data_IF_378396292154
#
_entry.id   IF_378396292154
#
_cell.length_a   1.000
_cell.length_b   1.000
_cell.length_c   1.000
_cell.angle_alpha   90.00
_cell.angle_beta   90.00
_cell.angle_gamma   90.00
#
_symmetry.space_group_name_H-M   'P 1'
#
loop_
_entity.id
_entity.type
_entity.pdbx_description
1 polymer ?
#
# COMPACT_ATOMS: atom_id res chain seq x y z
N UNK A 1 -12.21 -8.54 0.45
CA UNK A 1 -12.69 -8.05 -0.49
C UNK A 1 -13.03 -6.14 -0.62
N UNK A 2 -13.11 -5.89 -1.56
CA UNK A 2 -12.76 -4.19 -1.67
C UNK A 2 -14.08 -4.36 -2.15
N UNK A 3 -14.96 -3.10 -1.86
CA UNK A 3 -15.96 -2.64 -2.76
C UNK A 3 -15.81 -0.87 -2.81
N UNK A 4 -16.06 -0.49 -3.68
CA UNK A 4 -16.23 1.00 -4.56
C UNK A 4 -17.16 1.10 -4.84
N UNK A 5 -18.31 2.40 -4.23
CA UNK A 5 -19.31 2.58 -4.91
C UNK A 5 -19.39 4.08 -5.12
N UNK A 6 -19.79 4.28 -5.94
CA UNK A 6 -20.08 6.14 -6.71
C UNK A 6 -19.04 7.04 -6.44
N UNK A 7 -17.72 6.09 -6.13
CA UNK A 7 -16.83 7.09 -5.98
C UNK A 7 -16.38 8.20 -6.87
N UNK A 8 -16.10 9.58 -6.14
CA UNK A 8 -15.52 10.34 -6.92
C UNK A 8 -14.54 11.26 -5.96
N UNK A 9 -13.61 11.86 -7.02
CA UNK A 9 -12.52 12.60 -6.20
C UNK A 9 -12.33 13.84 -6.83
N UNK A 10 -12.64 14.68 -6.73
CA UNK A 10 -12.02 16.55 -7.06
C UNK A 10 -11.04 16.77 -6.14
N UNK A 11 -9.90 16.91 -6.78
CA UNK A 11 -8.69 18.03 -5.86
C UNK A 11 -9.41 19.53 -5.69
N UNK A 12 -8.40 20.31 -4.64
CA UNK A 12 -8.84 21.30 -4.47
C UNK A 12 -8.25 22.58 -5.79
N UNK A 13 -7.65 22.18 -6.31
CA UNK A 13 -7.19 22.95 -7.43
C UNK A 13 -8.27 22.54 -8.90
N UNK A 14 -9.53 21.49 -8.52
CA UNK A 14 -10.68 21.44 -9.14
C UNK A 14 -10.53 20.42 -10.15
N UNK A 15 -9.20 20.23 -10.28
CA UNK A 15 -8.73 18.62 -11.20
C UNK A 15 -10.15 16.86 -10.63
N UNK A 16 -10.54 17.22 -11.17
CA UNK A 16 -11.22 15.79 -11.36
C UNK A 16 -10.38 14.22 -11.63
N UNK A 17 -10.03 13.93 -10.54
CA UNK A 17 -9.03 12.85 -10.99
C UNK A 17 -10.15 11.22 -11.11
N UNK A 18 -10.95 11.47 -10.20
CA UNK A 18 -12.04 10.09 -10.75
C UNK A 18 -13.39 10.76 -9.94
N UNK A 19 -14.44 9.92 -11.71
CA UNK A 19 -15.71 10.09 -10.92
C UNK A 19 -16.25 8.94 -11.49
N UNK A 20 -17.37 8.99 -10.55
CA UNK A 20 -18.43 8.34 -10.44
C UNK A 20 -18.22 6.63 -10.88
N UNK A 21 -16.98 5.97 -10.19
CA UNK A 21 -16.03 5.14 -10.18
C UNK A 21 -16.87 4.07 -8.77
N UNK A 22 -17.39 2.83 -9.50
CA UNK A 22 -18.13 1.59 -9.09
C UNK A 22 -17.34 0.41 -9.45
N UNK A 23 -17.15 -0.40 -8.66
CA UNK A 23 -16.46 -1.56 -8.75
C UNK A 23 -16.36 -2.37 -7.69
N UNK A 24 -16.17 -3.77 -7.51
CA UNK A 24 -15.90 -4.95 -6.46
C UNK A 24 -14.85 -5.67 -7.38
N UNK A 25 -13.93 -6.51 -6.02
CA UNK A 25 -13.21 -6.89 -5.86
C UNK A 25 -12.95 -7.59 -4.76
N UNK A 26 -13.27 -9.10 -5.54
CA UNK A 26 -13.61 -10.29 -4.03
C UNK A 26 -11.97 -10.79 -3.70
N UNK A 27 -12.18 -11.74 -3.04
CA UNK A 27 -11.07 -12.42 -2.06
C UNK A 27 -10.55 -12.86 -3.39
N UNK A 28 -9.33 -13.20 -3.31
CA UNK A 28 -8.63 -14.06 -4.21
C UNK A 28 -8.28 -13.57 -5.88
N UNK A 29 -9.10 -12.35 -5.65
CA UNK A 29 -9.06 -11.80 -7.10
C UNK A 29 -7.74 -11.06 -7.52
N UNK A 30 -6.98 -11.39 -8.34
CA UNK A 30 -5.78 -10.67 -9.20
C UNK A 30 -6.43 -9.48 -10.62
N UNK A 31 -6.38 -8.18 -9.88
CA UNK A 31 -7.35 -7.08 -10.90
C UNK A 31 -6.02 -6.42 -11.47
N UNK A 32 -5.54 -6.41 -12.83
CA UNK A 32 -5.52 -5.13 -13.37
C UNK A 32 -6.53 -3.90 -13.47
N UNK A 33 -5.49 -2.42 -12.89
CA UNK A 33 -5.89 -1.07 -13.23
C UNK A 33 -5.32 -0.48 -14.49
N UNK A 34 -5.81 -0.50 -15.81
CA UNK A 34 -5.19 0.15 -16.66
C UNK A 34 -5.94 1.56 -17.32
N UNK A 35 -5.13 2.36 -17.78
CA UNK A 35 -5.16 4.09 -18.61
C UNK A 35 -4.18 4.55 -18.75
N UNK A 36 -4.69 5.72 -19.51
CA UNK A 36 -3.63 6.55 -19.57
C UNK A 36 -2.93 7.11 -18.34
N UNK A 37 -1.85 7.87 -18.37
CA UNK A 37 -1.19 8.79 -17.41
C UNK A 37 -2.20 10.16 -17.28
N UNK A 38 -2.15 10.03 -15.59
CA UNK A 38 -3.10 11.43 -15.07
C UNK A 38 -4.60 10.60 -14.83
N UNK A 39 -5.01 9.42 -15.67
CA UNK A 39 -6.72 8.77 -15.59
C UNK A 39 -6.82 8.42 -14.17
N UNK A 40 -6.33 8.47 -12.98
CA UNK A 40 -6.64 8.14 -11.79
C UNK A 40 -6.45 7.24 -10.82
N UNK A 41 -5.01 6.58 -11.31
CA UNK A 41 -4.77 5.42 -11.00
C UNK A 41 -4.07 5.61 -9.61
N UNK A 42 -3.27 6.04 -9.29
CA UNK A 42 -2.73 6.72 -8.22
C UNK A 42 -3.42 7.28 -7.05
N UNK A 43 -4.67 7.62 -7.92
CA UNK A 43 -5.70 8.37 -6.77
C UNK A 43 -6.57 7.30 -6.12
N UNK A 44 -6.72 6.18 -7.18
CA UNK A 44 -7.68 5.22 -6.34
C UNK A 44 -6.63 4.48 -5.68
N UNK A 45 -5.58 4.52 -5.47
CA UNK A 45 -4.66 3.79 -4.54
C UNK A 45 -4.41 4.57 -3.49
N UNK A 46 -4.17 5.78 -3.59
CA UNK A 46 -4.05 6.33 -2.73
C UNK A 46 -5.33 6.62 -1.56
N UNK A 47 -6.48 6.62 -2.06
CA UNK A 47 -7.85 6.14 -1.27
C UNK A 47 -8.13 5.16 -0.83
N UNK A 48 -7.82 3.76 -1.11
CA UNK A 48 -7.57 2.90 -0.91
C UNK A 48 -6.87 2.51 0.50
N UNK A 49 -5.22 3.13 0.39
CA UNK A 49 -4.41 3.23 1.19
C UNK A 49 -5.42 4.47 2.75
N UNK A 50 -6.06 5.00 2.49
CA UNK A 50 -6.69 6.37 3.22
C UNK A 50 -5.78 7.13 3.24
N UNK A 51 -4.83 7.88 2.44
CA UNK A 51 -4.04 8.88 2.23
C UNK A 51 -5.08 9.92 1.45
N UNK A 52 -5.78 9.44 1.31
CA UNK A 52 -6.96 10.66 0.45
C UNK A 52 -8.30 10.41 0.99
N UNK A 53 -9.41 11.21 1.08
CA UNK A 53 -11.05 10.61 0.96
C UNK A 53 -10.90 11.77 -0.26
N UNK A 54 -12.14 10.39 -0.20
CA UNK A 54 -13.15 10.58 -1.84
C UNK A 54 -14.00 12.09 -1.38
N UNK A 55 -14.43 12.68 -2.49
CA UNK A 55 -14.92 13.78 -2.16
C UNK A 55 -16.66 13.36 -2.19
N UNK A 56 -16.92 12.11 -2.70
CA UNK A 56 -18.19 11.69 -2.55
C UNK A 56 -18.23 10.22 -2.93
N UNK A 57 -18.88 9.24 -3.04
CA UNK A 57 -19.25 7.95 -2.62
C UNK A 57 -18.66 7.53 -0.95
N UNK A 58 -18.42 5.92 -1.51
CA UNK A 58 -18.12 4.91 -0.21
C UNK A 58 -17.15 3.67 -0.60
N UNK A 59 -16.14 3.43 0.08
CA UNK A 59 -15.12 2.34 -0.36
C UNK A 59 -15.23 1.86 1.15
N UNK A 60 -15.04 0.39 0.99
CA UNK A 60 -15.45 -0.69 2.18
C UNK A 60 -14.50 -1.39 1.81
N UNK A 61 -13.24 -1.68 2.85
CA UNK A 61 -11.96 -2.88 2.71
C UNK A 61 -12.40 -4.06 3.44
N UNK A 62 -12.30 -5.18 3.20
CA UNK A 62 -12.68 -6.30 4.64
C UNK A 62 -13.76 -5.88 5.76
N UNK A 63 -14.81 -5.71 4.90
CA UNK A 63 -16.17 -4.95 5.64
C UNK A 63 -15.32 -3.64 6.80
N UNK A 64 -14.64 -3.23 6.58
CA UNK A 64 -14.11 -1.83 6.69
C UNK A 64 -14.52 -0.58 6.04
N UNK A 65 -15.28 0.13 6.35
CA UNK A 65 -15.75 1.73 5.80
C UNK A 65 -14.99 2.32 5.88
N UNK A 66 -13.80 2.89 5.11
CA UNK A 66 -12.90 3.89 5.27
C UNK A 66 -13.22 5.47 5.21
N UNK A 67 -14.10 5.46 4.90
CA UNK A 67 -15.30 7.21 5.25
C UNK A 67 -15.66 7.21 6.67
N UNK A 68 -15.75 6.27 7.24
CA UNK A 68 -15.89 6.24 9.06
C UNK A 68 -15.06 5.81 9.79
N UNK A 69 -13.75 5.65 9.27
CA UNK A 69 -12.87 4.86 9.83
C UNK A 69 -12.37 6.40 10.76
N UNK A 70 -11.93 6.10 12.09
CA UNK A 70 -11.27 7.33 12.54
C UNK A 70 -9.71 7.50 12.58
N UNK A 71 -9.00 8.52 12.56
CA UNK A 71 -7.72 8.65 11.90
C UNK A 71 -6.75 7.51 13.06
N UNK A 72 -7.23 7.56 13.95
CA UNK A 72 -6.52 6.61 15.07
C UNK A 72 -6.42 5.29 14.84
N UNK A 73 -7.11 4.64 13.72
CA UNK A 73 -7.55 3.30 13.03
C UNK A 73 -6.79 3.26 12.00
N UNK A 74 -6.34 4.32 10.96
CA UNK A 74 -5.37 3.92 9.89
C UNK A 74 -4.18 3.13 9.89
N UNK A 75 -3.16 3.88 11.02
CA UNK A 75 -2.44 2.64 11.16
C UNK A 75 -2.58 1.47 11.25
N UNK A 76 -3.25 0.61 12.21
CA UNK A 76 -4.09 -0.53 12.14
C UNK A 76 -4.12 -1.15 10.80
N UNK A 77 -5.21 -0.06 9.76
CA UNK A 77 -5.41 -0.37 8.77
C UNK A 77 -5.05 -0.55 7.48
N UNK A 78 -3.55 -0.20 7.99
CA UNK A 78 -2.61 0.01 6.91
C UNK A 78 -1.75 -1.44 7.10
N UNK A 79 -1.66 -1.49 8.22
CA UNK A 79 -0.63 -2.65 8.49
C UNK A 79 -0.95 -4.04 8.11
N UNK A 80 -2.32 -4.56 7.52
CA UNK A 80 -3.17 -4.82 6.72
C UNK A 80 -3.14 -5.39 5.07
N UNK A 81 -2.43 -4.21 4.87
CA UNK A 81 -1.97 -4.15 3.48
C UNK A 81 -0.78 -4.41 2.81
N UNK A 82 -0.32 -5.02 2.00
CA UNK A 82 0.71 -4.86 1.48
C UNK A 82 0.78 -4.21 0.26
N UNK A 83 1.97 -2.99 0.19
CA UNK A 83 1.75 -1.94 -1.06
C UNK A 83 3.32 -2.27 -1.85
N UNK A 84 3.86 -2.31 -3.01
CA UNK A 84 4.76 -1.85 -3.66
C UNK A 84 4.95 -0.19 -4.42
N UNK A 85 5.57 0.73 -3.37
CA UNK A 85 5.35 1.75 -4.70
C UNK A 85 6.30 2.01 -5.52
N UNK A 86 5.73 3.13 -6.45
CA UNK A 86 6.53 3.03 -7.34
C UNK A 86 8.00 3.81 -7.34
N UNK A 87 8.14 4.49 -6.30
CA UNK A 87 9.47 5.48 -5.83
C UNK A 87 10.26 4.54 -4.64
N UNK A 88 9.57 3.19 -4.78
CA UNK A 88 10.24 2.25 -3.52
C UNK A 88 10.20 2.60 -2.19
N UNK A 89 10.23 3.61 -1.99
CA UNK A 89 10.01 4.36 -0.26
C UNK A 89 11.12 3.57 0.38
N UNK A 90 12.17 3.13 0.17
CA UNK A 90 13.35 2.43 0.68
C UNK A 90 13.98 3.83 1.62
N UNK A 91 14.76 3.16 2.99
CA UNK A 91 15.40 4.17 4.47
C UNK A 91 16.76 3.62 3.53
N UNK A 92 17.17 4.88 2.88
CA UNK A 92 18.34 4.99 2.13
C UNK A 92 19.68 4.56 3.18
N UNK A 93 19.77 4.93 4.86
CA UNK A 93 20.67 4.96 5.73
C UNK A 93 20.47 3.55 6.30
N UNK A 94 19.49 2.66 5.78
CA UNK A 94 19.49 1.50 5.93
C UNK A 94 20.01 0.50 4.97
N UNK A 95 20.35 -0.91 5.51
CA UNK A 95 20.89 -1.85 4.31
C UNK A 95 19.48 -2.41 4.13
N UNK A 96 19.54 -3.30 3.28
CA UNK A 96 18.62 -4.33 2.54
C UNK A 96 17.99 -5.21 3.83
N UNK A 97 19.10 -5.77 4.84
CA UNK A 97 18.07 -6.55 5.47
C UNK A 97 17.34 -5.68 6.72
N UNK A 98 17.44 -4.55 6.89
CA UNK A 98 16.97 -3.82 7.96
C UNK A 98 15.82 -3.20 7.17
N UNK A 99 16.37 -2.87 5.70
CA UNK A 99 14.61 -2.31 5.22
C UNK A 99 13.61 -3.56 4.98
N UNK A 100 13.46 -4.62 4.93
CA UNK A 100 12.89 -6.00 5.34
C UNK A 100 12.51 -5.68 6.58
N UNK A 101 13.67 -5.79 7.36
CA UNK A 101 13.18 -6.20 8.76
C UNK A 101 12.31 -5.01 9.40
N UNK A 102 12.35 -3.75 8.46
CA UNK A 102 11.50 -2.55 9.19
C UNK A 102 10.19 -2.44 9.20
N UNK A 103 9.47 -3.50 7.80
CA UNK A 103 7.97 -3.39 7.57
C UNK A 103 7.61 -4.69 8.57
N UNK A 104 8.50 -5.54 8.96
CA UNK A 104 8.09 -6.74 10.16
C UNK A 104 7.85 -6.02 11.24
N UNK A 105 8.90 -5.06 12.06
CA UNK A 105 8.66 -4.73 13.10
C UNK A 105 7.66 -3.75 13.14
N UNK A 106 7.39 -3.02 12.16
CA UNK A 106 5.90 -2.09 12.12
C UNK A 106 4.78 -2.85 12.29
N UNK A 107 4.50 -3.79 12.23
CA UNK A 107 3.50 -4.97 12.18
C UNK A 107 3.85 -5.39 13.56
N UNK A 108 4.52 -5.62 14.08
CA UNK A 108 5.07 -6.27 15.73
C UNK A 108 5.64 -7.68 15.65
N UNK A 109 5.92 -7.83 14.43
CA UNK A 109 6.99 -9.51 14.22
C UNK A 109 7.73 -9.39 15.62
N UNK A 110 8.17 -10.66 16.06
CA UNK A 110 8.96 -10.32 17.14
C UNK A 110 10.40 -10.45 16.70
N UNK A 111 11.62 -9.78 17.16
CA UNK A 111 12.72 -9.90 16.72
C UNK A 111 13.81 -11.29 16.04
N UNK A 112 13.73 -11.97 17.29
CA UNK A 112 13.68 -13.77 16.99
C UNK A 112 13.43 -13.95 15.23
N UNK A 113 12.28 -14.09 15.13
CA UNK A 113 11.20 -14.38 13.94
C UNK A 113 11.74 -13.63 12.65
N UNK A 114 12.22 -12.03 12.94
CA UNK A 114 12.76 -11.19 12.08
C UNK A 114 13.98 -11.54 11.09
N UNK A 115 14.92 -12.38 12.31
CA UNK A 115 16.27 -13.00 11.68
C UNK A 115 16.54 -14.22 11.06
N UNK A 116 14.99 -14.92 11.43
CA UNK A 116 15.03 -15.51 10.65
C UNK A 116 14.61 -15.76 9.36
N UNK A 117 13.33 -14.95 9.02
CA UNK A 117 12.99 -14.74 7.96
C UNK A 117 13.47 -13.73 6.68
N UNK A 118 13.78 -12.39 7.30
CA UNK A 118 14.27 -11.89 6.11
C UNK A 118 15.37 -11.92 5.64
N UNK A 119 16.60 -13.24 5.80
CA UNK A 119 17.11 -13.58 5.22
C UNK A 119 16.82 -15.14 3.96
N UNK A 120 15.44 -15.50 4.35
CA UNK A 120 14.54 -16.48 3.45
C UNK A 120 13.90 -15.76 2.73
N UNK A 121 13.03 -14.52 2.93
CA UNK A 121 12.85 -13.26 2.16
C UNK A 121 14.04 -13.05 1.05
N UNK A 122 15.24 -12.63 1.27
CA UNK A 122 15.74 -12.09 0.02
C UNK A 122 16.73 -12.94 -0.54
N UNK A 123 16.42 -14.50 0.05
CA UNK A 123 17.07 -15.61 -1.01
C UNK A 123 15.67 -15.91 -1.95
N UNK A 124 14.42 -15.78 -1.54
CA UNK A 124 13.50 -15.80 -3.00
C UNK A 124 13.32 -14.51 -3.62
N UNK A 125 14.00 -13.54 -3.35
CA UNK A 125 14.48 -12.78 -4.21
C UNK A 125 15.81 -12.27 -5.28
N UNK A 126 16.43 -13.71 -4.73
CA UNK A 126 17.95 -13.67 -5.11
C UNK A 126 18.80 -12.39 -4.54
N UNK A 127 18.66 -11.81 -3.32
CA UNK A 127 19.39 -10.95 -3.03
C UNK A 127 20.24 -11.31 -1.85
N UNK A 128 20.49 -12.78 -1.57
CA UNK A 128 20.65 -12.87 -0.66
C UNK A 128 22.50 -12.46 -0.76
N UNK A 129 23.20 -12.33 -1.40
CA UNK A 129 24.22 -11.58 -1.31
C UNK A 129 24.68 -9.88 -0.82
N UNK A 130 23.10 -9.73 -0.96
CA UNK A 130 23.05 -8.27 -0.83
C UNK A 130 22.60 -7.62 0.20
N UNK A 131 22.68 -8.89 1.16
CA UNK A 131 22.03 -8.39 2.78
C UNK A 131 22.69 -7.55 3.84
N UNK A 132 23.91 -7.17 3.47
CA UNK A 132 24.62 -5.77 3.88
C UNK A 132 24.38 -4.98 2.55
N UNK A 133 24.28 -4.97 1.87
CA UNK A 133 24.29 -3.55 0.78
C UNK A 133 23.53 -2.46 1.64
N UNK A 134 23.77 -1.30 0.52
CA UNK A 134 22.58 -0.25 1.17
C UNK A 134 21.90 -0.48 -0.12
N UNK A 135 20.66 0.27 -0.25
CA UNK A 135 19.65 0.21 -1.24
C UNK A 135 20.16 1.37 -2.64
N UNK A 136 21.81 2.12 -2.36
CA UNK A 136 22.75 3.21 -3.44
C UNK A 136 23.23 2.08 -4.28
N UNK A 137 23.38 0.47 -3.37
CA UNK A 137 24.40 -0.39 -3.79
C UNK A 137 23.41 -1.84 -5.17
N UNK A 138 22.24 -1.48 -4.91
CA UNK A 138 21.36 -2.56 -5.38
C UNK A 138 21.03 -1.71 -7.21
#
# INVERSE_FOLDING_TARGET
MIEISNVSKTYETGNKAIKDVSLTIDDGEFVFIVGRSGSGKSTLMKLLLKELEPTKGRIVVNDMDLGRMPRRYVPKYRRRLGVVFQDFRLLKDRTVFENVAFAQRVIGVPPRIIRETVPEMLRLVGLSSKYKAYPRQL
#
